data_IF_702167376282
#
_entry.id   IF_702167376282
#
_cell.length_a   1.000
_cell.length_b   1.000
_cell.length_c   1.000
_cell.angle_alpha   90.00
_cell.angle_beta   90.00
_cell.angle_gamma   90.00
#
_symmetry.space_group_name_H-M   'P 1'
#
loop_
_entity.id
_entity.type
_entity.pdbx_description
1 polymer ?
#
# COMPACT_ATOMS: atom_id res chain seq x y z
N UNK A 1 16.87 18.37 25.45
CA UNK A 1 16.26 17.69 24.30
C UNK A 1 15.49 17.44 24.74
N UNK A 2 13.89 18.19 24.88
CA UNK A 2 13.07 17.69 25.15
C UNK A 2 12.32 16.47 25.15
N UNK A 3 12.20 15.63 26.20
CA UNK A 3 11.14 14.40 26.65
C UNK A 3 10.09 14.83 25.83
N UNK A 4 9.71 14.69 24.68
CA UNK A 4 8.69 14.73 24.21
C UNK A 4 8.13 13.48 24.44
N UNK A 5 6.93 13.21 25.71
CA UNK A 5 5.89 11.80 26.03
C UNK A 5 6.10 11.64 24.26
N UNK A 6 6.61 10.38 24.14
CA UNK A 6 6.73 9.65 22.76
C UNK A 6 5.21 9.02 22.60
N UNK A 7 4.63 10.30 21.96
CA UNK A 7 3.02 9.94 21.43
C UNK A 7 2.94 9.13 20.84
N UNK A 8 2.02 7.58 21.28
CA UNK A 8 1.86 6.41 20.61
C UNK A 8 1.58 6.80 19.18
N UNK A 9 1.88 6.28 18.06
CA UNK A 9 1.53 6.50 16.65
C UNK A 9 0.09 5.68 16.88
N UNK A 10 -0.93 6.62 15.96
CA UNK A 10 -2.04 6.15 15.96
C UNK A 10 -2.76 6.08 14.46
N UNK A 11 -2.62 5.06 13.71
CA UNK A 11 -3.01 5.25 12.44
C UNK A 11 -4.71 5.40 12.42
N UNK A 12 -5.40 5.98 11.28
CA UNK A 12 -6.66 6.15 11.61
C UNK A 12 -7.28 4.72 10.49
N UNK A 13 -6.68 4.29 10.52
CA UNK A 13 -6.57 2.62 9.32
C UNK A 13 -7.05 1.92 10.06
N UNK A 14 -8.04 0.96 9.93
CA UNK A 14 -8.54 -0.37 10.96
C UNK A 14 -7.29 -1.62 10.73
N UNK A 15 -6.88 -2.25 11.83
CA UNK A 15 -5.97 -3.36 11.90
C UNK A 15 -6.31 -4.44 10.42
N UNK A 16 -7.56 -4.71 10.36
CA UNK A 16 -8.42 -5.32 8.82
C UNK A 16 -7.90 -4.78 7.45
N UNK A 17 -7.84 -2.87 7.85
CA UNK A 17 -7.81 -2.37 6.41
C UNK A 17 -5.98 -2.38 6.22
N UNK A 18 -5.13 -2.31 6.98
CA UNK A 18 -3.61 -3.03 7.06
C UNK A 18 -3.41 -3.92 6.44
N UNK A 19 -4.07 -5.35 6.93
CA UNK A 19 -4.16 -6.69 6.39
C UNK A 19 -4.74 -6.46 5.04
N UNK A 20 -5.46 -6.10 4.57
CA UNK A 20 -5.70 -6.31 3.15
C UNK A 20 -4.67 -5.38 2.12
N UNK A 21 -4.06 -4.19 2.59
CA UNK A 21 -3.33 -3.49 2.03
C UNK A 21 -1.74 -4.42 2.13
N UNK A 22 -1.60 -5.39 2.90
CA UNK A 22 -0.56 -6.26 2.73
C UNK A 22 -0.78 -7.50 1.81
N UNK A 23 -2.10 -7.94 1.75
CA UNK A 23 -2.69 -8.91 1.08
C UNK A 23 -2.68 -8.60 -0.66
N UNK A 24 -3.28 -7.71 -0.93
CA UNK A 24 -2.93 -6.55 -2.22
C UNK A 24 -1.30 -6.14 -2.61
N UNK A 25 -0.24 -6.22 -1.83
CA UNK A 25 0.83 -5.56 -1.96
C UNK A 25 1.41 -6.97 -2.49
N UNK A 26 1.40 -8.34 -1.57
CA UNK A 26 1.72 -9.48 -1.46
C UNK A 26 1.65 -10.32 -3.27
N UNK A 27 0.19 -10.05 -3.76
CA UNK A 27 -0.51 -10.57 -4.77
C UNK A 27 0.25 -9.46 -6.39
N UNK A 28 0.61 -8.63 -5.82
CA UNK A 28 0.78 -7.54 -7.24
C UNK A 28 2.66 -7.82 -7.13
N UNK A 29 3.52 -8.34 -5.93
CA UNK A 29 4.69 -8.74 -5.62
C UNK A 29 4.88 -10.25 -6.21
N UNK A 30 3.92 -10.59 -6.49
CA UNK A 30 3.68 -12.13 -6.89
C UNK A 30 3.55 -11.88 -8.68
N UNK A 31 2.99 -11.32 -8.55
CA UNK A 31 2.76 -10.58 -10.56
C UNK A 31 3.71 -10.19 -10.98
N UNK A 32 4.58 -8.92 -10.38
CA UNK A 32 5.33 -8.09 -11.05
C UNK A 32 6.47 -7.76 -10.52
N UNK A 33 6.61 -8.75 -9.55
CA UNK A 33 8.18 -8.66 -8.74
C UNK A 33 7.79 -7.63 -7.73
N UNK A 34 7.05 -6.46 -8.03
CA UNK A 34 7.26 -5.67 -7.50
C UNK A 34 5.48 -5.05 -7.39
N UNK A 35 5.09 -4.57 -6.17
CA UNK A 35 3.85 -3.52 -5.88
C UNK A 35 4.16 -2.11 -6.47
N UNK A 36 5.18 -1.85 -6.89
CA UNK A 36 5.74 -0.65 -7.84
C UNK A 36 5.58 -0.45 -8.79
N UNK A 37 5.52 -0.75 -9.93
CA UNK A 37 5.90 -1.08 -11.43
C UNK A 37 6.88 0.41 -12.32
N UNK A 38 6.22 1.26 -11.41
CA UNK A 38 6.52 2.55 -12.21
C UNK A 38 7.18 3.45 -11.19
N UNK A 39 7.62 3.12 -9.92
CA UNK A 39 8.38 4.19 -9.18
C UNK A 39 9.45 2.61 -8.38
N UNK A 40 10.55 3.62 -7.63
CA UNK A 40 11.42 3.69 -6.97
C UNK A 40 11.22 2.78 -6.02
N UNK A 41 12.13 1.56 -5.25
CA UNK A 41 11.57 0.98 -4.12
C UNK A 41 11.57 2.24 -2.98
N UNK A 42 12.12 3.03 -2.87
CA UNK A 42 12.12 4.56 -1.90
C UNK A 42 10.80 4.73 -2.05
N UNK A 43 10.37 5.58 -3.48
CA UNK A 43 9.18 6.08 -3.22
C UNK A 43 7.89 5.18 -3.15
N UNK A 44 8.02 4.47 -3.10
CA UNK A 44 6.87 2.72 -2.44
C UNK A 44 7.11 3.01 -1.04
N UNK A 45 8.34 3.07 -0.78
CA UNK A 45 8.56 3.05 1.04
C UNK A 45 7.69 4.51 1.59
N UNK A 46 8.12 5.46 0.65
CA UNK A 46 7.59 6.99 1.00
C UNK A 46 5.87 6.66 1.21
N UNK A 47 5.43 6.31 -0.26
CA UNK A 47 4.02 6.12 -0.48
C UNK A 47 3.08 5.47 0.92
N UNK A 48 3.58 4.15 1.49
CA UNK A 48 3.05 3.64 2.23
C UNK A 48 3.38 4.12 3.59
N UNK A 49 4.12 4.88 4.07
CA UNK A 49 4.08 5.54 4.95
C UNK A 49 2.58 6.52 5.01
N UNK A 50 3.04 7.43 4.17
CA UNK A 50 2.00 8.26 3.97
C UNK A 50 0.72 8.05 4.26
N UNK A 51 0.19 6.95 3.42
CA UNK A 51 -0.89 5.87 3.95
C UNK A 51 -1.21 5.65 5.32
N UNK A 52 -0.10 4.84 5.69
CA UNK A 52 -0.47 4.67 7.03
C UNK A 52 -0.88 6.16 7.67
N UNK A 53 -0.41 7.17 7.90
CA UNK A 53 -0.25 8.73 8.45
C UNK A 53 -1.67 9.18 7.43
N UNK A 54 -2.51 8.55 6.95
CA UNK A 54 -3.54 8.98 6.14
C UNK A 54 -3.39 10.24 5.32
N UNK A 55 -1.92 10.54 4.69
CA UNK A 55 -1.61 11.70 4.59
C UNK A 55 -1.89 11.29 2.82
N UNK A 56 -1.55 10.08 2.37
CA UNK A 56 -2.37 9.80 0.54
C UNK A 56 -2.71 8.62 0.73
N UNK A 57 -3.93 7.95 -0.56
CA UNK A 57 -4.49 7.20 -0.49
C UNK A 57 -3.88 5.88 -0.47
N UNK A 58 -4.04 4.75 -0.54
CA UNK A 58 -3.27 3.54 -0.99
C UNK A 58 -2.91 2.98 -2.65
N UNK A 59 -1.93 3.58 -3.19
CA UNK A 59 -1.39 3.37 -4.22
C UNK A 59 -1.51 1.74 -4.77
N UNK A 60 -1.28 0.43 -4.08
CA UNK A 60 -1.16 -0.43 -3.73
C UNK A 60 -2.43 -1.39 -4.52
N UNK A 61 -3.96 -0.30 -3.51
CA UNK A 61 -4.86 -0.95 -3.88
C UNK A 61 -5.34 -0.29 -5.67
N UNK A 62 -4.71 0.86 -5.74
CA UNK A 62 -4.72 1.37 -7.64
C UNK A 62 -4.56 0.37 -8.15
N UNK A 63 -2.91 -0.08 -7.60
CA UNK A 63 -2.54 -1.12 -8.95
C UNK A 63 -3.20 -2.54 -8.88
N UNK A 64 -3.28 -3.16 -7.76
CA UNK A 64 -4.14 -4.46 -7.62
C UNK A 64 -5.08 -4.27 -8.32
N UNK A 65 -6.26 -3.30 -8.40
CA UNK A 65 -7.73 -3.15 -8.69
C UNK A 65 -7.33 -3.29 -10.50
N UNK A 66 -6.29 -2.47 -10.57
CA UNK A 66 -5.68 -2.53 -12.17
C UNK A 66 -5.91 -3.61 -12.70
N UNK A 67 -5.04 -4.26 -11.85
CA UNK A 67 -4.27 -5.95 -12.30
C UNK A 67 -5.44 -6.47 -12.39
N UNK A 68 -6.44 -6.86 -11.29
CA UNK A 68 -7.93 -7.51 -11.39
C UNK A 68 -8.73 -7.23 -12.83
N UNK A 69 -9.14 -5.93 -12.96
CA UNK A 69 -9.40 -5.58 -14.21
C UNK A 69 -9.14 -5.70 -15.49
N UNK A 70 -7.53 -6.01 -15.33
CA UNK A 70 -6.62 -6.73 -16.59
C UNK A 70 -7.45 -7.91 -16.84
N UNK A 71 -7.24 -8.84 -15.85
CA UNK A 71 -7.19 -10.67 -15.48
C UNK A 71 -8.78 -11.02 -15.96
N UNK A 72 -9.54 -9.94 -15.55
CA UNK A 72 -10.84 -10.43 -15.60
C UNK A 72 -11.53 -10.20 -17.86
N UNK A 73 -10.56 -9.74 -17.85
CA UNK A 73 -11.20 -8.55 -19.41
C UNK A 73 -10.21 -9.77 -20.44
N UNK A 74 -9.18 -10.63 -20.36
CA UNK A 74 -8.67 -11.47 -20.57
C UNK A 74 -9.44 -13.31 -20.13
N UNK A 75 -9.87 -13.20 -19.56
CA UNK A 75 -10.77 -14.42 -19.49
C UNK A 75 -12.08 -14.28 -20.29
N UNK A 76 -12.49 -13.45 -20.98
CA UNK A 76 -13.50 -13.21 -21.68
C UNK A 76 -13.46 -12.94 -22.97
#
# INVERSE_FOLDING_TARGET
>A
MHNELQRSFTTPHSYRALEREIEMAETLIEHDGTAFPDSTFEDGYIAAIKFVMCHEGSNVREEYEALMSEQDGEAS
#
